data_IF_679968057288
#
_entry.id   IF_679968057288
#
_cell.length_a   1.000
_cell.length_b   1.000
_cell.length_c   1.000
_cell.angle_alpha   90.00
_cell.angle_beta   90.00
_cell.angle_gamma   90.00
#
_symmetry.space_group_name_H-M   'P 1'
#
loop_
_entity.id
_entity.type
_entity.pdbx_description
1 polymer ?
#
# COMPACT_ATOMS: atom_id res chain seq x y z
N UNK A 1 4.49 24.80 9.62
CA UNK A 1 4.16 23.86 8.64
C UNK A 1 4.14 22.78 8.25
N UNK A 2 2.89 22.22 8.23
CA UNK A 2 2.86 20.52 7.52
C UNK A 2 2.43 20.71 5.89
N UNK A 3 3.00 19.86 4.47
CA UNK A 3 2.92 20.12 3.46
C UNK A 3 2.97 18.61 3.08
N UNK A 4 2.23 18.44 2.36
CA UNK A 4 1.59 17.09 2.17
C UNK A 4 2.01 17.43 0.15
N UNK A 5 1.60 17.95 -0.40
CA UNK A 5 1.60 17.91 -1.70
C UNK A 5 2.92 17.82 -2.20
N UNK A 6 3.40 17.44 -3.72
CA UNK A 6 4.66 17.57 -4.16
C UNK A 6 4.92 19.01 -4.36
N UNK A 7 6.48 18.95 -4.43
CA UNK A 7 6.92 20.50 -4.57
C UNK A 7 7.77 20.48 -5.41
N UNK A 8 6.91 21.65 -6.83
CA UNK A 8 7.51 21.96 -8.24
C UNK A 8 8.51 22.94 -8.24
N UNK A 9 8.17 23.72 -9.49
CA UNK A 9 9.76 24.24 -9.83
C UNK A 9 9.73 25.43 -8.73
N UNK A 10 8.72 25.69 -8.56
CA UNK A 10 9.16 27.01 -7.59
C UNK A 10 8.33 26.36 -5.93
N UNK A 11 9.28 27.24 -5.15
CA UNK A 11 8.98 27.12 -3.71
C UNK A 11 7.48 28.01 -3.37
N UNK A 12 6.65 27.06 -3.04
CA UNK A 12 5.34 27.65 -2.40
C UNK A 12 5.36 28.76 -1.66
N UNK A 13 4.29 29.97 -1.97
CA UNK A 13 4.44 31.48 -1.07
C UNK A 13 4.15 31.51 -0.02
N UNK A 14 3.29 30.61 0.19
CA UNK A 14 3.34 30.05 1.65
C UNK A 14 4.24 29.21 2.55
N UNK A 15 5.60 29.11 1.97
CA UNK A 15 6.85 28.31 2.57
C UNK A 15 7.57 29.13 2.28
N UNK A 16 7.99 30.48 1.49
CA UNK A 16 8.66 31.47 1.24
C UNK A 16 8.39 32.42 2.56
N UNK A 17 7.08 32.72 2.73
CA UNK A 17 7.00 33.36 4.06
C UNK A 17 7.78 32.97 5.45
N UNK A 18 7.73 31.55 5.39
CA UNK A 18 8.39 30.38 6.89
C UNK A 18 10.09 31.03 6.45
N UNK A 19 10.37 30.20 5.39
CA UNK A 19 11.63 29.94 5.26
C UNK A 19 12.21 31.46 5.43
N UNK A 20 12.10 32.85 4.97
CA UNK A 20 12.67 34.05 5.12
C UNK A 20 12.20 34.49 6.29
N UNK A 21 11.44 34.27 7.00
CA UNK A 21 11.10 34.81 8.56
C UNK A 21 10.29 36.03 8.58
N UNK A 22 9.47 35.95 7.29
CA UNK A 22 8.28 37.11 6.92
C UNK A 22 7.71 37.60 7.71
N UNK A 23 7.58 37.79 9.04
CA UNK A 23 6.63 37.79 9.84
C UNK A 23 5.93 36.25 10.67
N UNK A 24 5.88 35.76 10.54
CA UNK A 24 5.07 34.42 10.68
C UNK A 24 5.61 33.83 12.13
N UNK A 25 4.77 33.04 12.75
CA UNK A 25 5.12 32.30 13.98
C UNK A 25 5.41 31.36 13.91
N UNK A 26 5.29 30.64 12.59
CA UNK A 26 6.00 29.41 12.12
C UNK A 26 7.37 29.49 11.97
N UNK A 27 8.01 28.25 12.48
CA UNK A 27 9.38 28.41 12.26
C UNK A 27 10.04 27.01 11.38
N UNK A 28 9.49 26.12 10.81
CA UNK A 28 9.72 25.16 9.95
C UNK A 28 8.64 25.00 9.02
N UNK A 29 9.25 23.87 8.22
CA UNK A 29 8.07 23.47 6.68
C UNK A 29 8.44 22.04 7.02
N UNK A 30 7.56 21.43 7.51
CA UNK A 30 7.95 19.50 6.95
C UNK A 30 7.18 19.43 5.69
N UNK A 31 7.97 18.29 5.27
CA UNK A 31 7.06 17.69 4.10
C UNK A 31 7.26 16.31 4.32
N UNK A 32 6.02 15.31 3.98
CA UNK A 32 6.02 13.96 4.24
C UNK A 32 7.22 13.39 3.07
N UNK A 33 7.36 13.81 2.08
CA UNK A 33 8.03 12.98 0.91
C UNK A 33 9.54 13.47 0.94
N UNK A 34 10.37 12.44 0.22
CA UNK A 34 11.88 12.58 0.33
C UNK A 34 12.02 13.53 -0.84
N UNK A 35 10.82 13.10 -1.42
CA UNK A 35 11.46 14.30 -2.89
C UNK A 35 11.01 15.50 -2.89
N UNK A 36 10.20 16.34 -2.18
CA UNK A 36 9.55 17.18 -1.93
C UNK A 36 11.19 17.80 -1.05
N UNK A 37 11.60 17.25 0.28
CA UNK A 37 12.68 17.19 0.62
C UNK A 37 13.99 18.42 -0.08
N UNK A 38 14.10 16.94 -0.94
CA UNK A 38 15.42 17.21 -2.12
C UNK A 38 15.33 18.37 -3.04
N UNK A 39 13.73 18.36 -3.24
CA UNK A 39 13.67 19.67 -4.07
C UNK A 39 13.48 21.07 -3.56
N UNK A 40 12.96 21.25 -2.63
CA UNK A 40 13.25 22.37 -1.42
C UNK A 40 14.45 22.72 -1.65
N UNK A 41 15.24 21.94 -0.70
CA UNK A 41 16.86 22.16 -0.99
C UNK A 41 17.62 22.65 -2.35
N UNK A 42 17.33 22.06 -3.08
CA UNK A 42 18.13 22.54 -4.61
C UNK A 42 16.83 23.50 -4.99
N UNK A 43 16.10 24.17 -4.67
CA UNK A 43 15.44 25.45 -5.22
C UNK A 43 15.93 26.49 -4.03
N UNK A 44 16.59 26.09 -3.07
CA UNK A 44 17.52 26.59 -2.42
C UNK A 44 16.98 27.29 -0.89
N UNK A 45 16.41 26.72 -0.48
CA UNK A 45 15.31 26.49 0.95
C UNK A 45 16.65 25.91 2.05
N UNK A 46 16.50 26.47 3.46
CA UNK A 46 17.66 26.17 4.26
C UNK A 46 17.15 25.32 4.81
N UNK A 47 18.16 24.33 4.96
CA UNK A 47 17.98 23.40 5.72
C UNK A 47 17.68 23.07 6.90
N UNK A 48 18.40 24.08 7.57
CA UNK A 48 17.50 23.97 9.47
C UNK A 48 15.98 24.52 9.09
N UNK A 49 15.47 24.93 8.57
CA UNK A 49 14.13 25.20 8.49
C UNK A 49 13.45 24.07 7.91
N UNK A 50 13.93 23.46 6.71
CA UNK A 50 13.02 22.45 6.37
C UNK A 50 13.23 20.73 6.34
N UNK A 51 11.86 20.25 6.89
CA UNK A 51 12.62 18.40 7.53
C UNK A 51 11.57 17.66 7.17
N UNK A 52 12.28 16.91 6.82
CA UNK A 52 11.20 15.33 6.26
C UNK A 52 10.33 14.72 7.52
N UNK A 53 9.42 14.37 7.95
CA UNK A 53 8.24 13.92 8.58
C UNK A 53 7.48 13.50 7.93
N UNK A 54 7.37 11.79 7.98
CA UNK A 54 6.14 10.98 7.55
C UNK A 54 4.82 11.03 8.06
N UNK A 55 3.69 10.25 7.78
CA UNK A 55 2.64 10.03 8.59
C UNK A 55 2.70 8.88 9.69
N UNK A 56 2.07 8.98 10.77
CA UNK A 56 1.32 8.30 11.97
C UNK A 56 0.37 7.60 11.37
N UNK A 57 0.38 6.30 10.82
CA UNK A 57 -0.47 5.38 10.60
C UNK A 57 -0.85 4.83 11.79
N UNK A 58 -2.64 4.58 12.24
CA UNK A 58 -3.07 4.07 13.21
C UNK A 58 -3.46 2.91 12.53
N UNK A 59 -2.29 1.43 12.55
CA UNK A 59 -2.70 0.20 12.10
C UNK A 59 -3.54 -0.30 12.67
N UNK A 60 -4.44 -1.29 12.21
CA UNK A 60 -5.68 -2.34 12.95
C UNK A 60 -5.39 -3.27 13.40
N UNK A 61 -4.11 -4.09 13.13
CA UNK A 61 -3.76 -5.46 13.71
C UNK A 61 -1.94 -5.35 13.27
N UNK A 62 -1.56 -7.00 13.77
CA UNK A 62 -0.90 -6.99 13.29
C UNK A 62 -0.74 -8.12 12.08
N UNK A 63 0.21 -8.11 11.15
CA UNK A 63 0.16 -9.71 10.34
C UNK A 63 0.89 -10.40 11.09
N UNK A 64 0.08 -11.46 10.71
CA UNK A 64 0.30 -12.83 11.71
C UNK A 64 0.75 -14.12 10.87
N UNK A 65 1.39 -13.84 9.43
CA UNK A 65 1.74 -14.59 8.11
C UNK A 65 1.02 -15.83 7.91
N UNK A 66 -0.67 -15.24 8.22
CA UNK A 66 -1.44 -16.45 7.72
C UNK A 66 -0.85 -16.46 6.31
N UNK A 67 -1.47 -17.53 5.70
CA UNK A 67 -1.80 -18.05 3.93
C UNK A 67 -2.95 -17.84 3.62
N UNK A 68 -3.08 -16.33 3.96
CA UNK A 68 -4.65 -16.19 3.20
C UNK A 68 -4.59 -14.47 2.67
N UNK A 69 -4.99 -14.85 1.39
CA UNK A 69 -5.36 -13.53 0.74
C UNK A 69 -6.53 -13.08 0.20
N UNK A 70 -6.45 -11.47 0.12
CA UNK A 70 -7.36 -10.89 -0.35
C UNK A 70 -7.08 -10.48 -1.48
N UNK A 71 -8.53 -10.57 -2.82
CA UNK A 71 -8.60 -9.50 -4.32
C UNK A 71 -9.91 -9.04 -3.99
N UNK A 72 -9.61 -8.07 -4.34
CA UNK A 72 -11.31 -6.96 -4.11
C UNK A 72 -11.02 -6.93 -5.78
N UNK A 73 -12.54 -6.91 -6.50
CA UNK A 73 -13.01 -6.25 -7.78
C UNK A 73 -14.36 -6.06 -7.54
N UNK A 74 -14.71 -5.39 -8.65
CA UNK A 74 -16.08 -5.31 -9.38
C UNK A 74 -16.02 -5.55 -10.49
N UNK A 75 -15.23 -6.40 -11.13
CA UNK A 75 -15.57 -7.05 -12.01
C UNK A 75 -15.19 -8.30 -12.54
N UNK A 76 -15.34 -9.25 -13.85
CA UNK A 76 -14.25 -10.18 -13.96
C UNK A 76 -12.73 -9.98 -14.77
N UNK A 77 -12.39 -9.22 -14.39
CA UNK A 77 -11.13 -8.84 -15.16
C UNK A 77 -9.68 -8.76 -13.93
N UNK A 78 -9.72 -10.02 -13.54
CA UNK A 78 -8.77 -10.04 -12.57
C UNK A 78 -7.19 -10.52 -13.39
N UNK A 79 -6.71 -10.42 -13.06
CA UNK A 79 -4.91 -10.38 -14.00
C UNK A 79 -4.71 -12.27 -13.32
N UNK A 80 -4.81 -13.24 -14.11
CA UNK A 80 -3.99 -14.09 -13.75
C UNK A 80 -4.38 -15.24 -12.65
N UNK A 81 -5.46 -14.78 -11.74
CA UNK A 81 -6.39 -15.32 -10.48
C UNK A 81 -6.09 -17.00 -10.89
N UNK A 82 -6.07 -17.57 -11.58
CA UNK A 82 -6.72 -18.98 -11.75
C UNK A 82 -5.06 -19.55 -11.75
N UNK A 83 -4.12 -19.45 -12.66
CA UNK A 83 -2.78 -19.69 -12.57
C UNK A 83 -2.15 -19.10 -11.29
N UNK A 84 -2.44 -17.80 -10.66
CA UNK A 84 -1.45 -18.05 -9.16
C UNK A 84 -2.04 -18.83 -8.08
N UNK A 85 -3.60 -19.45 -8.54
CA UNK A 85 -4.10 -20.29 -7.27
C UNK A 85 -3.16 -21.67 -7.46
N UNK A 86 -3.00 -22.48 -9.14
CA UNK A 86 -2.43 -23.10 -9.66
C UNK A 86 -0.78 -23.30 -8.68
N UNK A 87 -0.39 -21.92 -8.78
CA UNK A 87 1.05 -21.89 -8.61
C UNK A 87 1.33 -22.05 -7.11
N UNK A 88 -0.08 -21.47 -6.12
CA UNK A 88 0.39 -21.42 -4.73
C UNK A 88 -1.09 -21.96 -4.03
N UNK A 89 -0.72 -23.29 -4.25
CA UNK A 89 -1.65 -24.39 -3.52
C UNK A 89 -1.68 -24.44 -2.17
N UNK A 90 -0.93 -23.72 -1.55
CA UNK A 90 -0.79 -23.53 0.03
C UNK A 90 -1.31 -22.44 0.48
N UNK A 91 -1.72 -21.32 -0.35
CA UNK A 91 -2.26 -19.79 -0.14
C UNK A 91 -3.96 -20.17 -0.44
N UNK A 92 -4.47 -19.14 0.35
CA UNK A 92 -6.34 -19.77 0.44
C UNK A 92 -6.42 -18.30 -0.31
N UNK A 93 -6.83 -18.10 -1.59
CA UNK A 93 -7.80 -16.45 -2.01
C UNK A 93 -9.05 -16.62 -1.97
N UNK A 94 -9.18 -15.45 -1.39
CA UNK A 94 -10.61 -14.53 -1.25
C UNK A 94 -10.86 -13.54 -2.18
N UNK A 95 -11.99 -14.29 -3.02
CA UNK A 95 -12.37 -13.40 -4.14
C UNK A 95 -13.33 -12.22 -3.87
N UNK A 96 -13.39 -10.98 -3.44
CA UNK A 96 -14.38 -10.73 -3.03
C UNK A 96 -14.92 -9.23 -4.35
N UNK A 97 -16.32 -9.33 -4.60
CA UNK A 97 -16.82 -8.76 -5.49
C UNK A 97 -18.27 -7.65 -4.42
N UNK A 98 -18.24 -6.22 -4.96
CA UNK A 98 -19.12 -5.63 -4.29
C UNK A 98 -20.50 -6.06 -5.39
N UNK A 99 -20.37 -6.21 -6.45
CA UNK A 99 -21.11 -6.72 -7.71
C UNK A 99 -21.52 -8.25 -7.59
N UNK A 100 -21.70 -8.98 -8.49
CA UNK A 100 -22.39 -9.91 -9.23
C UNK A 100 -21.03 -10.24 -9.83
N UNK A 101 -20.45 -11.72 -9.52
CA UNK A 101 -19.65 -12.29 -10.13
C UNK A 101 -19.69 -12.72 -11.48
N UNK A 102 -19.40 -12.67 -12.68
CA UNK A 102 -19.31 -13.41 -14.21
C UNK A 102 -19.08 -15.03 -14.24
N UNK A 103 -19.65 -15.65 -14.79
CA UNK A 103 -19.62 -17.09 -15.11
C UNK A 103 -17.75 -17.09 -15.41
N UNK A 104 -17.22 -16.66 -15.72
CA UNK A 104 -15.84 -16.63 -15.85
C UNK A 104 -15.25 -16.59 -14.90
N UNK A 105 -15.64 -15.38 -13.58
CA UNK A 105 -15.05 -15.28 -12.11
C UNK A 105 -15.39 -16.42 -11.83
N UNK A 106 -16.96 -16.80 -11.76
CA UNK A 106 -16.72 -17.81 -10.83
C UNK A 106 -16.28 -19.06 -11.20
N UNK A 107 -16.11 -19.60 -12.59
CA UNK A 107 -15.16 -20.54 -12.07
C UNK A 107 -14.05 -20.83 -11.83
N UNK A 108 -13.29 -19.71 -11.43
CA UNK A 108 -12.37 -19.95 -10.49
C UNK A 108 -12.75 -20.96 -9.11
N UNK A 109 -13.89 -20.54 -8.69
CA UNK A 109 -14.34 -21.52 -7.65
C UNK A 109 -14.30 -23.22 -7.64
N UNK A 110 -13.12 -23.75 -9.04
CA UNK A 110 -13.40 -24.85 -8.95
C UNK A 110 -11.99 -25.47 -8.38
N UNK A 111 -11.48 -23.91 -7.90
CA UNK A 111 -9.86 -24.85 -7.14
C UNK A 111 -10.08 -24.70 -5.54
N UNK A 112 -9.64 -25.54 -4.83
CA UNK A 112 -9.81 -26.35 -3.88
C UNK A 112 -9.21 -24.62 -2.87
N UNK A 113 -8.26 -23.97 -3.00
CA UNK A 113 -8.02 -22.77 -2.56
C UNK A 113 -8.23 -21.81 -2.60
N UNK A 114 -9.41 -21.34 -3.17
CA UNK A 114 -9.95 -20.22 -3.92
C UNK A 114 -11.78 -20.13 -3.54
N UNK A 115 -11.87 -19.21 -2.65
CA UNK A 115 -13.20 -18.94 -2.34
C UNK A 115 -13.85 -17.73 -2.83
N UNK A 116 -14.90 -17.72 -3.21
CA UNK A 116 -15.36 -15.90 -4.03
C UNK A 116 -16.55 -15.96 -3.19
N UNK A 117 -17.02 -14.38 -3.26
CA UNK A 117 -17.57 -13.87 -2.50
C UNK A 117 -18.33 -12.90 -2.98
N UNK A 118 -19.64 -13.47 -3.92
CA UNK A 118 -19.90 -12.49 -4.91
C UNK A 118 -21.20 -11.28 -3.95
N UNK A 119 -21.49 -10.31 -4.25
CA UNK A 119 -22.17 -9.36 -4.12
C UNK A 119 -21.53 -9.12 -1.83
N UNK A 120 -20.82 -9.12 -1.89
CA UNK A 120 -20.23 -9.31 -0.43
C UNK A 120 -20.21 -8.12 -0.01
N UNK A 121 -20.96 -8.35 1.74
CA UNK A 121 -21.44 -7.53 2.68
C UNK A 121 -20.06 -6.99 2.78
N UNK A 122 -20.44 -5.45 3.51
CA UNK A 122 -19.15 -4.68 3.81
C UNK A 122 -18.57 -5.57 5.13
N UNK A 123 -19.96 -6.15 6.38
CA UNK A 123 -19.27 -6.67 7.26
C UNK A 123 -18.61 -8.20 7.02
N UNK A 124 -18.94 -8.54 6.06
CA UNK A 124 -17.98 -9.88 5.53
C UNK A 124 -17.15 -9.26 4.83
N UNK A 125 -16.83 -8.21 4.10
CA UNK A 125 -15.30 -7.55 3.66
C UNK A 125 -14.37 -7.60 4.98
N UNK A 126 -14.84 -6.98 5.93
CA UNK A 126 -14.81 -6.20 6.72
C UNK A 126 -13.48 -7.51 7.92
N UNK A 127 -14.86 -8.72 7.80
CA UNK A 127 -13.87 -9.91 8.31
C UNK A 127 -12.63 -10.32 7.57
N UNK A 128 -12.61 -10.27 6.27
CA UNK A 128 -11.43 -10.67 5.05
C UNK A 128 -10.59 -9.62 5.59
N UNK A 129 -10.60 -8.39 5.51
CA UNK A 129 -9.89 -7.39 6.27
C UNK A 129 -8.60 -8.03 7.20
N UNK A 130 -9.83 -8.19 8.46
CA UNK A 130 -8.87 -8.86 9.41
C UNK A 130 -8.35 -10.52 9.18
N UNK A 131 -8.93 -11.55 8.58
CA UNK A 131 -8.31 -12.69 8.07
C UNK A 131 -7.36 -12.54 7.46
N UNK A 132 -7.37 -12.09 6.19
CA UNK A 132 -6.48 -12.21 5.65
C UNK A 132 -5.04 -11.40 5.82
N UNK A 133 -4.02 -11.83 5.58
CA UNK A 133 -2.62 -11.19 5.96
C UNK A 133 -1.60 -10.83 4.68
N UNK A 134 -2.27 -11.27 3.56
CA UNK A 134 -1.94 -11.02 1.91
C UNK A 134 -2.91 -10.03 0.84
N UNK A 135 -2.68 -9.01 0.50
CA UNK A 135 -3.88 -8.27 -0.35
C UNK A 135 -3.06 -8.27 -1.59
N UNK A 136 -3.52 -8.92 -2.94
CA UNK A 136 -2.74 -8.73 -4.57
C UNK A 136 -3.96 -8.01 -4.89
N UNK A 137 -3.31 -7.25 -5.66
CA UNK A 137 -3.97 -5.82 -6.43
C UNK A 137 -3.72 -6.06 -7.86
N UNK A 138 -4.52 -6.90 -8.29
CA UNK A 138 -5.06 -7.99 -9.71
C UNK A 138 -5.86 -7.79 -10.28
N UNK A 139 -6.59 -6.51 -9.70
CA UNK A 139 -7.74 -6.23 -10.72
C UNK A 139 -7.87 -5.21 -11.83
N UNK A 140 -8.11 -5.23 -12.88
CA UNK A 140 -7.53 -4.55 -14.07
C UNK A 140 -8.89 -3.22 -14.15
N UNK A 141 -10.24 -3.32 -13.32
CA UNK A 141 -10.73 -2.15 -13.22
C UNK A 141 -10.72 -1.14 -11.94
N UNK A 142 -11.52 -0.48 -11.80
CA UNK A 142 -11.50 0.89 -10.55
C UNK A 142 -11.27 -0.34 -9.30
N UNK A 143 -10.51 0.70 -8.15
CA UNK A 143 -10.25 0.34 -6.98
C UNK A 143 -12.16 0.37 -6.63
N UNK A 144 -12.06 -1.04 -5.26
CA UNK A 144 -13.48 -0.70 -5.10
C UNK A 144 -13.29 -0.66 -2.83
N UNK A 145 -14.41 0.23 -2.39
CA UNK A 145 -14.15 0.84 -1.14
C UNK A 145 -12.59 1.01 -0.76
N UNK A 146 -11.67 1.66 -1.07
CA UNK A 146 -10.32 1.86 -1.04
C UNK A 146 -9.75 0.66 -0.06
N UNK A 147 -9.53 -0.76 -1.03
CA UNK A 147 -9.16 -2.08 -0.35
C UNK A 147 -7.76 -1.69 -0.21
N UNK A 148 -6.65 -1.26 -1.07
CA UNK A 148 -5.69 -0.74 -1.03
C UNK A 148 -5.38 0.14 0.26
N UNK A 149 -5.63 0.80 1.05
CA UNK A 149 -5.20 2.01 1.51
C UNK A 149 -5.99 0.53 3.21
N UNK A 150 -6.91 0.11 2.97
CA UNK A 150 -7.26 -0.47 3.86
C UNK A 150 -6.96 -1.91 4.24
N UNK A 151 -6.20 -2.38 3.08
CA UNK A 151 -5.08 -3.34 3.65
C UNK A 151 -4.08 -2.74 4.10
N UNK A 152 -3.20 -1.91 3.71
CA UNK A 152 -2.62 -1.15 4.19
C UNK A 152 -2.89 -0.75 5.92
N UNK A 153 -3.82 -0.12 6.15
CA UNK A 153 -4.14 -0.53 7.64
C UNK A 153 -3.94 -1.56 8.71
N UNK A 154 -4.66 -2.47 7.67
CA UNK A 154 -5.09 -3.91 8.29
C UNK A 154 -3.52 -4.70 8.52
N UNK A 155 -2.79 -4.15 8.04
CA UNK A 155 -1.17 -4.35 7.83
C UNK A 155 -0.88 -5.73 7.50
N UNK A 156 -1.23 -5.53 6.24
CA UNK A 156 -1.88 -7.06 4.99
C UNK A 156 -0.15 -6.67 4.31
N UNK A 157 0.49 -7.35 3.26
CA UNK A 157 1.83 -7.28 2.36
C UNK A 157 0.52 -7.15 1.69
N UNK A 158 1.05 -6.01 0.44
CA UNK A 158 0.53 -5.63 -1.01
C UNK A 158 1.21 -5.81 -1.71
N UNK A 159 1.03 -6.89 -2.58
CA UNK A 159 1.44 -7.43 -4.14
C UNK A 159 0.64 -7.06 -5.13
N UNK A 160 1.15 -6.78 -5.80
CA UNK A 160 0.48 -6.70 -7.38
C UNK A 160 1.36 -6.32 -8.61
N UNK A 161 0.48 -6.05 -9.86
CA UNK A 161 1.01 -5.80 -11.18
C UNK A 161 1.37 -4.22 -11.25
N UNK A 162 2.35 -3.41 -12.24
CA UNK A 162 2.20 -2.55 -12.28
C UNK A 162 1.23 -1.93 -13.32
N UNK A 163 0.39 -2.84 -13.96
CA UNK A 163 -0.85 -2.38 -14.65
C UNK A 163 -1.59 -2.23 -14.32
N UNK A 164 -2.03 -3.05 -12.75
CA UNK A 164 -3.29 -2.93 -11.75
C UNK A 164 -2.96 -2.29 -11.19
N UNK A 165 -2.17 -1.97 -10.29
CA UNK A 165 -2.09 -1.21 -8.93
C UNK A 165 -2.43 -0.06 -9.08
N UNK A 166 -3.58 -0.39 -7.62
CA UNK A 166 -4.23 1.73 -7.99
C UNK A 166 -4.15 2.39 -6.87
N UNK A 167 -3.07 1.82 -5.85
CA UNK A 167 -2.51 3.06 -5.11
C UNK A 167 -1.29 2.41 -4.80
N UNK A 168 -0.47 2.56 -5.82
CA UNK A 168 1.01 2.27 -5.45
C UNK A 168 1.77 3.06 -4.42
N UNK A 169 1.17 4.26 -3.69
CA UNK A 169 1.61 4.77 -2.91
C UNK A 169 2.04 3.91 -1.28
N UNK A 170 1.50 3.35 -1.33
CA UNK A 170 0.91 2.15 -0.29
C UNK A 170 1.87 0.99 -0.15
N UNK A 171 2.42 0.61 -1.42
CA UNK A 171 3.06 -0.38 -2.38
C UNK A 171 4.97 -0.12 -2.29
N UNK A 172 5.85 -1.20 -1.58
CA UNK A 172 7.29 -1.10 -2.10
C UNK A 172 7.43 -2.03 -3.66
N UNK A 173 8.48 -0.66 -4.08
CA UNK A 173 8.35 -0.67 -5.87
C UNK A 173 9.22 -3.01 -5.61
N UNK A 174 9.33 -3.24 -4.74
CA UNK A 174 9.50 -4.72 -4.46
C UNK A 174 8.83 -5.59 -4.55
N UNK A 175 7.89 -5.40 -4.34
CA UNK A 175 6.43 -6.15 -4.15
C UNK A 175 5.56 -5.61 -5.92
N UNK A 176 5.89 -5.03 -6.38
CA UNK A 176 5.78 -4.74 -8.07
C UNK A 176 6.06 -5.68 -9.00
N UNK A 177 5.06 -6.14 -9.65
CA UNK A 177 6.03 -7.34 -10.74
C UNK A 177 5.13 -6.49 -12.15
N UNK A 178 5.41 -6.64 -13.46
CA UNK A 178 4.49 -6.84 -14.53
C UNK A 178 3.96 -7.65 -14.45
N UNK A 179 2.73 -7.80 -15.15
CA UNK A 179 1.99 -8.92 -15.48
C UNK A 179 1.74 -10.34 -16.35
N UNK A 180 2.97 -9.87 -16.91
CA UNK A 180 3.73 -11.27 -17.87
C UNK A 180 4.68 -11.88 -16.74
N UNK A 181 4.93 -11.19 -15.21
CA UNK A 181 6.12 -11.93 -14.66
C UNK A 181 5.30 -12.66 -13.30
N UNK A 182 3.51 -12.50 -13.89
CA UNK A 182 2.99 -13.70 -12.86
C UNK A 182 3.35 -14.84 -11.91
N UNK A 183 4.56 -15.39 -12.73
CA UNK A 183 5.17 -16.54 -12.16
C UNK A 183 6.16 -16.14 -11.13
N UNK A 184 6.67 -15.60 -11.42
CA UNK A 184 8.05 -14.80 -10.47
C UNK A 184 7.17 -14.24 -9.23
N UNK A 185 6.33 -13.72 -9.31
CA UNK A 185 5.16 -12.96 -8.16
C UNK A 185 4.75 -14.01 -7.53
N UNK A 186 4.24 -15.36 -7.95
CA UNK A 186 4.08 -16.53 -7.42
C UNK A 186 5.36 -17.42 -6.91
N UNK A 187 6.10 -17.36 -7.22
CA UNK A 187 7.48 -17.68 -6.60
C UNK A 187 8.06 -16.88 -5.26
N UNK A 188 8.29 -15.84 -5.57
CA UNK A 188 8.25 -14.62 -4.63
C UNK A 188 7.52 -14.67 -3.29
N UNK A 189 5.91 -15.09 -3.59
CA UNK A 189 4.60 -14.81 -2.71
C UNK A 189 5.50 -16.60 -1.75
N UNK A 190 5.26 -17.76 -2.14
CA UNK A 190 5.83 -18.74 -1.83
C UNK A 190 6.80 -19.03 -0.85
N UNK A 191 8.36 -18.21 -1.27
CA UNK A 191 9.20 -18.17 -0.67
C UNK A 191 9.14 -17.19 0.61
N UNK A 192 8.80 -16.55 0.57
CA UNK A 192 8.00 -15.22 1.62
C UNK A 192 7.29 -15.87 2.88
N UNK A 193 5.97 -16.70 2.13
CA UNK A 193 5.52 -17.70 3.12
C UNK A 193 6.38 -18.33 3.76
N UNK A 194 7.29 -19.56 3.02
CA UNK A 194 8.14 -20.15 3.54
C UNK A 194 9.34 -19.85 4.65
N UNK A 195 9.38 -18.20 4.72
CA UNK A 195 10.23 -17.64 5.13
C UNK A 195 10.11 -16.34 6.05
N UNK A 196 8.96 -16.42 7.47
CA UNK A 196 8.62 -15.54 8.13
C UNK A 196 8.46 -14.01 8.12
N UNK A 197 10.71 -14.43 8.44
CA UNK A 197 10.90 -13.28 8.49
C UNK A 197 10.82 -12.02 7.05
N UNK A 198 11.31 -12.68 6.04
CA UNK A 198 10.75 -12.07 4.64
C UNK A 198 9.36 -11.36 4.73
N UNK A 199 8.38 -11.47 5.47
CA UNK A 199 6.86 -10.75 4.99
C UNK A 199 7.28 -9.74 5.96
N UNK A 200 7.92 -9.96 7.35
CA UNK A 200 8.28 -8.25 8.25
C UNK A 200 9.03 -7.51 7.49
N UNK A 201 10.05 -7.86 6.45
CA UNK A 201 10.96 -7.42 5.96
C UNK A 201 10.16 -6.40 4.74
N UNK A 202 9.27 -7.13 4.01
CA UNK A 202 8.57 -6.30 3.33
C UNK A 202 7.47 -5.80 3.41
N UNK A 203 7.03 -5.99 4.94
CA UNK A 203 6.08 -5.08 5.22
C UNK A 203 6.94 -3.61 5.67
N UNK A 204 7.73 -4.46 6.38
CA UNK A 204 8.77 -2.68 6.68
C UNK A 204 9.49 -1.96 5.50
N UNK A 205 9.38 -2.37 4.49
CA UNK A 205 9.29 -2.00 3.26
C UNK A 205 8.61 -1.07 2.21
N UNK A 206 7.23 -1.76 2.62
CA UNK A 206 6.09 -0.88 2.40
C UNK A 206 5.47 0.24 3.42
N UNK A 207 5.92 0.12 4.58
CA UNK A 207 5.32 1.30 5.73
C UNK A 207 6.43 2.23 4.75
N UNK A 208 7.79 2.08 4.73
CA UNK A 208 8.67 3.24 4.08
C UNK A 208 8.93 3.67 2.94
N UNK A 209 8.04 2.80 2.20
CA UNK A 209 7.34 3.18 0.66
C UNK A 209 5.99 4.42 1.27
N UNK A 210 5.11 3.75 2.16
CA UNK A 210 4.31 4.99 2.25
C UNK A 210 4.13 5.83 3.35
N UNK A 211 5.68 6.07 3.67
CA UNK A 211 6.39 7.34 4.43
C UNK A 211 5.82 7.26 6.09
N UNK A 212 5.68 6.10 6.36
CA UNK A 212 4.82 5.86 7.52
C UNK A 212 6.33 5.95 8.60
N UNK A 213 5.64 7.11 9.92
CA UNK A 213 6.22 7.57 10.77
C UNK A 213 6.07 6.94 12.11
N UNK A 214 6.67 6.79 13.18
CA UNK A 214 6.04 7.03 14.61
C UNK A 214 6.04 7.88 15.25
N UNK A 215 4.90 8.09 16.93
CA UNK A 215 5.86 9.26 17.30
C UNK A 215 7.01 9.22 18.08
N UNK A 216 8.23 8.47 18.34
CA UNK A 216 9.28 8.86 18.43
C UNK A 216 10.23 9.81 17.37
N UNK A 217 9.94 9.45 16.09
CA UNK A 217 10.53 10.39 14.88
C UNK A 217 9.70 11.48 15.19
N UNK A 218 8.41 11.70 15.20
CA UNK A 218 7.78 12.69 15.28
C UNK A 218 8.29 13.72 16.49
N UNK A 219 9.00 13.20 17.86
CA UNK A 219 9.16 13.71 18.84
C UNK A 219 11.09 14.20 18.93
N UNK A 220 11.19 13.00 18.26
CA UNK A 220 12.99 13.61 17.77
C UNK A 220 12.99 15.20 17.40
N UNK A 221 12.13 14.91 16.18
CA UNK A 221 11.91 16.31 15.24
C UNK A 221 11.62 17.47 15.46
N UNK A 222 10.37 17.39 16.66
CA UNK A 222 10.03 18.84 17.22
C UNK A 222 10.92 19.20 18.12
N UNK A 223 11.14 17.96 19.18
CA UNK A 223 12.54 18.64 20.18
C UNK A 223 13.68 19.15 19.59
N UNK A 224 14.30 18.85 17.93
CA UNK A 224 15.10 19.86 17.83
C UNK A 224 15.00 20.87 17.20
#
# INVERSE_FOLDING_TARGET
>A
LFWHEPVGDEIPGNMQIILHDQGTRAKRVFVSRRESYDRLIALGAPSDKVKQLGYIYSFVRENKHRPHILVCTNSENVGHLTELASLMPQMHFHVAAITEMSSKLMSAGQYDNVSLYPNVKMSVLDSLFEKCDFYLDINHEGEIVDAVHRAFLNNMLIVGYEETMHNAYYTADTNTFKESEYADMAEALNLTLAMPHLIDEALAMQKKAAVAADATDYMEILHL
#
